data_IF_070678410335
#
_entry.id   IF_070678410335
#
_cell.length_a   1.000
_cell.length_b   1.000
_cell.length_c   1.000
_cell.angle_alpha   90.00
_cell.angle_beta   90.00
_cell.angle_gamma   90.00
#
_symmetry.space_group_name_H-M   'P 1'
#
loop_
_entity.id
_entity.type
_entity.pdbx_description
1 polymer ?
#
# COMPACT_ATOMS: atom_id res chain seq x y z
N UNK A 1 -1.50 -74.37 44.71
CA UNK A 1 -1.43 -73.72 42.62
C UNK A 1 -1.36 -72.31 42.55
N UNK A 2 -0.08 -71.27 42.25
CA UNK A 2 -0.01 -70.17 42.38
C UNK A 2 -0.32 -69.93 40.64
N UNK A 3 -1.84 -69.03 40.71
CA UNK A 3 -1.52 -68.41 38.85
C UNK A 3 -0.84 -66.95 39.00
N UNK A 4 0.03 -66.74 37.97
CA UNK A 4 0.97 -65.25 38.19
C UNK A 4 -0.51 -64.62 37.04
N UNK A 5 -0.04 -63.40 37.74
CA UNK A 5 -1.21 -62.12 37.30
C UNK A 5 -0.51 -61.38 36.04
N UNK A 6 -0.68 -61.35 34.42
CA UNK A 6 0.04 -60.75 33.49
C UNK A 6 -0.28 -59.39 33.34
N UNK A 7 0.21 -58.38 33.76
CA UNK A 7 -0.24 -57.11 33.72
C UNK A 7 0.37 -56.95 32.21
N UNK A 8 -0.67 -56.72 31.36
CA UNK A 8 -0.87 -55.56 29.86
C UNK A 8 -0.54 -54.47 30.42
N UNK A 9 0.39 -54.11 30.19
CA UNK A 9 0.98 -52.87 29.74
C UNK A 9 0.44 -52.16 28.45
N UNK A 10 -0.50 -51.27 28.53
CA UNK A 10 -0.66 -50.50 27.37
C UNK A 10 -0.27 -49.84 26.82
N UNK A 11 0.80 -49.57 26.64
CA UNK A 11 1.56 -48.36 25.89
C UNK A 11 0.93 -47.62 25.20
N UNK A 12 0.00 -45.98 25.62
CA UNK A 12 -0.53 -45.25 24.67
C UNK A 12 0.22 -44.50 24.06
N UNK A 13 0.94 -44.34 23.08
CA UNK A 13 1.14 -43.76 21.73
C UNK A 13 0.29 -42.66 21.55
N UNK A 14 0.86 -41.63 21.97
CA UNK A 14 0.07 -40.52 21.56
C UNK A 14 0.71 -40.35 20.01
N UNK A 15 -0.16 -40.03 19.27
CA UNK A 15 0.44 -39.86 17.57
C UNK A 15 0.88 -38.12 18.00
N UNK A 16 2.49 -37.90 17.91
CA UNK A 16 3.01 -36.51 17.72
C UNK A 16 3.10 -36.43 16.51
N UNK A 17 2.10 -36.56 15.60
CA UNK A 17 2.13 -36.47 14.47
C UNK A 17 1.49 -34.71 13.61
N UNK A 18 0.66 -34.20 14.71
CA UNK A 18 -0.14 -32.97 14.36
C UNK A 18 1.08 -32.22 14.78
N UNK A 19 2.02 -31.92 15.51
CA UNK A 19 2.91 -30.58 15.58
C UNK A 19 3.74 -30.64 14.74
N UNK A 20 4.21 -31.74 14.08
CA UNK A 20 5.43 -31.99 13.53
C UNK A 20 4.98 -31.05 11.92
N UNK A 21 3.42 -31.32 11.12
CA UNK A 21 3.36 -31.29 10.43
C UNK A 21 2.96 -29.93 10.29
N UNK A 22 2.45 -28.90 11.21
CA UNK A 22 2.34 -27.19 11.39
C UNK A 22 4.02 -26.46 11.18
N UNK A 23 5.07 -27.53 11.80
CA UNK A 23 6.33 -27.01 11.42
C UNK A 23 6.98 -26.69 10.31
N UNK A 24 7.07 -28.29 9.85
CA UNK A 24 7.25 -28.35 8.35
C UNK A 24 6.24 -27.15 7.26
N UNK A 25 5.01 -27.05 6.99
CA UNK A 25 4.13 -26.35 6.63
C UNK A 25 4.95 -25.03 7.13
N UNK A 26 5.30 -24.10 8.29
CA UNK A 26 5.49 -22.88 8.20
C UNK A 26 7.17 -22.78 7.73
N UNK A 27 7.84 -23.91 8.05
CA UNK A 27 9.14 -23.48 7.47
C UNK A 27 9.41 -23.26 5.72
N UNK A 28 8.12 -24.22 5.18
CA UNK A 28 7.82 -24.18 3.72
C UNK A 28 6.96 -22.21 3.13
N UNK A 29 6.40 -21.82 4.10
CA UNK A 29 5.67 -20.38 3.77
C UNK A 29 6.99 -19.68 4.27
N UNK A 30 8.05 -19.98 4.91
CA UNK A 30 9.38 -19.14 5.33
C UNK A 30 10.26 -19.38 4.01
N UNK A 31 10.06 -20.78 3.77
CA UNK A 31 10.69 -20.58 2.05
C UNK A 31 10.35 -19.73 1.31
N UNK A 32 9.23 -20.17 0.71
CA UNK A 32 8.49 -18.87 -0.17
C UNK A 32 8.50 -17.59 -0.07
N UNK A 33 8.71 -17.06 1.19
CA UNK A 33 8.41 -15.45 1.63
C UNK A 33 10.17 -15.24 1.19
N UNK A 34 11.00 -15.94 1.43
CA UNK A 34 13.04 -15.70 0.74
C UNK A 34 12.78 -16.02 -0.24
N UNK A 35 11.80 -16.67 -0.78
CA UNK A 35 12.00 -16.80 -2.67
C UNK A 35 11.19 -15.63 -3.53
N UNK A 36 10.42 -14.97 -2.83
CA UNK A 36 9.21 -13.97 -3.07
C UNK A 36 9.57 -12.52 -2.67
N UNK A 37 11.35 -12.10 -1.97
CA UNK A 37 11.37 -11.39 -1.47
C UNK A 37 10.34 -10.81 -0.30
N UNK A 38 9.33 -11.14 0.75
CA UNK A 38 8.46 -10.61 0.85
C UNK A 38 8.88 -9.45 1.87
N UNK A 39 9.96 -9.57 3.00
CA UNK A 39 10.64 -8.64 3.61
C UNK A 39 10.60 -7.68 3.25
N UNK A 40 10.76 -7.04 1.63
CA UNK A 40 10.70 -5.49 1.35
C UNK A 40 9.33 -4.91 1.10
N UNK A 41 8.36 -5.33 1.91
CA UNK A 41 7.06 -4.82 1.79
C UNK A 41 7.37 -4.04 3.26
N UNK A 42 8.22 -3.94 4.14
CA UNK A 42 8.81 -3.21 5.19
C UNK A 42 8.86 -2.03 4.92
N UNK A 43 10.05 -1.82 3.94
CA UNK A 43 10.96 -1.37 3.19
C UNK A 43 9.66 -0.21 2.13
N UNK A 44 9.04 -0.75 1.53
CA UNK A 44 8.08 -0.14 0.57
C UNK A 44 7.12 0.93 1.88
N UNK A 45 6.93 0.18 2.90
CA UNK A 45 6.20 0.94 3.88
C UNK A 45 6.68 2.28 4.21
N UNK A 46 7.71 2.21 4.75
CA UNK A 46 9.01 2.92 5.29
C UNK A 46 9.34 4.31 4.44
N UNK A 47 9.38 3.62 2.93
CA UNK A 47 9.51 4.25 1.93
C UNK A 47 7.66 5.10 1.90
N UNK A 48 7.22 4.82 1.62
CA UNK A 48 5.70 5.44 1.54
C UNK A 48 5.75 6.54 2.73
N UNK A 49 5.76 6.23 3.93
CA UNK A 49 6.10 7.26 4.76
C UNK A 49 6.84 7.90 5.45
N UNK A 50 7.90 7.90 4.56
CA UNK A 50 9.13 9.17 4.01
C UNK A 50 8.21 10.12 3.42
N UNK A 51 7.86 9.36 2.20
CA UNK A 51 7.53 10.46 1.01
C UNK A 51 6.17 11.35 1.46
N UNK A 52 5.27 10.44 2.38
CA UNK A 52 3.98 11.41 2.92
C UNK A 52 4.95 12.69 4.04
N UNK A 53 5.64 11.90 4.55
CA UNK A 53 6.65 13.23 5.60
C UNK A 53 7.74 14.33 4.54
N UNK A 54 8.17 13.87 3.53
CA UNK A 54 8.79 14.72 2.88
C UNK A 54 8.35 16.29 2.78
N UNK A 55 7.34 16.53 2.15
CA UNK A 55 6.59 17.75 2.56
C UNK A 55 6.45 18.69 3.08
N UNK A 56 6.70 18.16 4.51
CA UNK A 56 5.91 18.64 5.90
C UNK A 56 7.06 20.19 6.47
N UNK A 57 8.48 19.84 5.84
CA UNK A 57 9.59 21.20 6.37
C UNK A 57 9.04 21.83 5.66
N UNK A 58 8.99 22.18 4.33
CA UNK A 58 8.71 23.00 3.38
C UNK A 58 7.46 24.31 3.64
N UNK A 59 6.43 23.19 4.18
CA UNK A 59 4.91 24.00 4.46
C UNK A 59 5.03 24.46 6.02
N UNK A 60 6.17 23.86 7.20
CA UNK A 60 6.16 24.38 8.33
C UNK A 60 7.32 25.91 8.24
N UNK A 61 8.75 25.18 7.35
CA UNK A 61 9.62 26.62 7.55
C UNK A 61 9.56 26.92 6.41
N UNK A 62 8.73 26.99 5.34
CA UNK A 62 9.32 27.83 3.96
C UNK A 62 9.88 27.20 3.37
N UNK A 63 10.49 27.92 1.97
CA UNK A 63 11.97 27.12 1.15
C UNK A 63 12.88 27.21 1.64
N UNK A 64 13.42 27.77 3.08
CA UNK A 64 14.51 27.70 3.34
C UNK A 64 14.22 27.16 4.93
N UNK A 65 14.93 26.16 5.36
CA UNK A 65 14.37 25.38 6.57
C UNK A 65 15.69 25.91 7.68
N UNK A 66 16.50 26.43 8.29
CA UNK A 66 17.39 26.76 9.35
C UNK A 66 18.45 25.55 9.63
N UNK A 67 19.36 24.94 9.87
CA UNK A 67 19.55 23.28 10.09
C UNK A 67 19.56 23.24 11.50
N UNK A 68 19.00 24.42 12.37
CA UNK A 68 18.59 23.31 13.52
C UNK A 68 17.20 23.10 13.64
N UNK A 69 16.44 23.77 13.09
CA UNK A 69 14.58 23.08 12.45
C UNK A 69 15.07 21.71 11.75
N UNK A 70 16.09 21.66 10.57
CA UNK A 70 16.29 20.58 9.74
C UNK A 70 16.68 19.48 10.80
N UNK A 71 17.91 19.55 11.96
CA UNK A 71 18.17 18.69 12.72
C UNK A 71 16.93 17.73 13.84
N UNK A 72 16.51 19.06 14.14
CA UNK A 72 14.90 18.58 15.14
C UNK A 72 13.99 17.65 14.03
N UNK A 73 13.74 17.84 12.67
CA UNK A 73 12.99 17.40 11.89
C UNK A 73 13.59 16.09 11.47
N UNK A 74 14.90 15.69 11.60
CA UNK A 74 15.74 14.82 11.23
C UNK A 74 15.12 13.87 12.23
N UNK A 75 15.32 13.81 13.30
CA UNK A 75 15.18 13.32 14.36
C UNK A 75 13.68 12.64 15.17
N UNK A 76 12.57 13.63 14.47
CA UNK A 76 11.32 13.26 14.23
C UNK A 76 10.98 12.42 12.77
N UNK A 77 11.61 12.49 11.98
CA UNK A 77 11.71 11.26 11.17
C UNK A 77 12.20 9.89 11.70
N UNK A 78 13.62 9.68 12.50
CA UNK A 78 13.76 8.75 13.03
C UNK A 78 13.08 8.08 13.86
N UNK A 79 12.43 8.69 14.70
CA UNK A 79 11.12 8.33 15.39
C UNK A 79 10.20 7.89 14.80
N UNK A 80 9.61 8.38 13.95
CA UNK A 80 8.58 8.01 12.89
C UNK A 80 9.02 6.68 11.91
N UNK A 81 9.75 6.80 12.10
CA UNK A 81 10.36 5.21 11.13
C UNK A 81 10.78 4.37 12.66
N UNK A 82 11.21 4.92 13.82
CA UNK A 82 11.48 3.68 14.50
C UNK A 82 10.08 2.87 14.96
N UNK A 83 9.15 3.73 15.36
CA UNK A 83 7.49 3.81 15.86
C UNK A 83 6.74 2.86 14.53
N UNK A 84 7.26 2.65 13.70
CA UNK A 84 6.83 2.54 12.26
C UNK A 84 7.32 0.89 12.42
N UNK A 85 8.68 0.43 11.93
CA UNK A 85 9.07 -0.72 12.53
C UNK A 85 9.35 -1.51 13.73
N UNK A 86 8.66 -0.58 14.80
CA UNK A 86 7.96 -1.63 16.08
C UNK A 86 6.73 -1.85 15.54
N UNK A 87 5.58 -1.41 15.01
CA UNK A 87 4.58 -2.14 14.73
C UNK A 87 4.25 -3.05 13.47
N UNK A 88 4.73 -2.46 12.66
CA UNK A 88 5.12 -3.10 10.98
C UNK A 88 6.03 -3.62 10.15
N UNK A 89 7.22 -3.69 11.37
CA UNK A 89 8.87 -4.19 10.38
C UNK A 89 8.39 -5.87 10.45
N UNK A 90 9.11 -5.85 9.66
CA UNK A 90 9.11 -7.58 8.97
C UNK A 90 9.19 -8.20 10.34
N UNK A 91 9.69 -8.19 11.44
CA UNK A 91 10.32 -9.06 12.25
C UNK A 91 8.70 -9.03 13.50
N UNK A 92 8.10 -7.93 13.19
CA UNK A 92 6.42 -8.23 13.66
C UNK A 92 5.62 -8.89 12.33
N UNK A 93 5.43 -8.46 11.46
CA UNK A 93 4.77 -9.22 10.45
C UNK A 93 4.83 -10.90 10.27
N UNK A 94 5.99 -10.93 9.74
CA UNK A 94 6.54 -12.67 9.55
C UNK A 94 5.66 -13.42 10.50
N UNK A 95 5.57 -13.65 11.64
CA UNK A 95 5.11 -14.76 12.55
C UNK A 95 3.55 -14.36 12.30
N UNK A 96 2.51 -13.34 11.66
CA UNK A 96 1.32 -12.83 11.18
C UNK A 96 1.42 -13.58 9.64
N UNK A 97 2.02 -13.00 8.95
CA UNK A 97 1.97 -13.65 7.09
C UNK A 97 2.55 -15.21 7.62
N UNK A 98 3.04 -15.45 8.27
CA UNK A 98 3.26 -17.13 8.26
C UNK A 98 2.31 -17.74 8.69
N UNK A 99 1.22 -17.53 10.16
CA UNK A 99 -0.04 -18.01 10.50
C UNK A 99 -1.25 -17.28 9.20
N UNK A 100 -1.22 -16.57 8.49
CA UNK A 100 -2.41 -16.38 7.20
C UNK A 100 -2.07 -17.41 5.96
N UNK A 101 -0.93 -17.64 5.64
CA UNK A 101 -0.47 -18.37 4.95
C UNK A 101 -0.79 -20.08 4.95
N UNK A 102 -0.52 -20.67 6.12
CA UNK A 102 -0.68 -21.39 6.57
C UNK A 102 -1.95 -21.94 7.27
N UNK A 103 -2.84 -20.81 7.25
CA UNK A 103 -4.11 -21.11 7.46
C UNK A 103 -5.42 -21.09 6.09
N UNK A 104 -4.26 -20.31 4.76
CA UNK A 104 -5.09 -20.07 4.05
C UNK A 104 -4.65 -21.68 3.07
N UNK A 105 -3.45 -21.91 2.87
CA UNK A 105 -3.49 -22.63 1.64
C UNK A 105 -2.70 -24.60 2.58
N UNK A 106 -3.40 -25.46 2.06
CA UNK A 106 -2.92 -26.72 1.77
C UNK A 106 -1.34 -26.95 2.26
N UNK A 107 -0.38 -27.84 2.54
CA UNK A 107 0.81 -27.86 2.65
C UNK A 107 0.79 -28.64 1.64
N UNK A 108 0.35 -29.28 0.64
CA UNK A 108 0.59 -30.27 -0.91
C UNK A 108 0.69 -29.01 -1.81
N UNK A 109 -0.22 -27.58 -1.13
CA UNK A 109 -0.69 -26.12 -2.35
C UNK A 109 0.63 -25.27 -1.58
N UNK A 110 1.33 -25.33 -0.55
CA UNK A 110 2.50 -24.72 -0.66
C UNK A 110 3.78 -25.04 -0.98
N UNK A 111 4.07 -26.96 -1.04
CA UNK A 111 5.15 -27.08 -1.92
C UNK A 111 4.81 -27.11 -3.50
N UNK A 112 3.62 -27.13 -3.68
CA UNK A 112 3.93 -26.87 -5.25
C UNK A 112 4.06 -25.66 -5.45
N UNK A 113 3.47 -24.38 -5.22
CA UNK A 113 4.12 -22.95 -5.28
C UNK A 113 5.37 -23.18 -5.30
N UNK A 114 5.99 -23.21 -4.31
CA UNK A 114 7.42 -23.14 -3.92
C UNK A 114 8.41 -24.00 -4.92
N UNK A 115 7.84 -24.86 -5.50
CA UNK A 115 8.48 -25.66 -7.09
C UNK A 115 8.34 -25.03 -8.10
N UNK A 116 7.19 -24.63 -7.98
CA UNK A 116 6.70 -23.78 -9.04
C UNK A 116 7.84 -22.50 -9.10
N UNK A 117 8.09 -21.45 -8.16
CA UNK A 117 8.78 -20.35 -8.11
C UNK A 117 10.36 -21.12 -8.13
N UNK A 118 10.77 -22.02 -7.60
CA UNK A 118 12.25 -22.57 -8.30
C UNK A 118 12.67 -23.00 -9.90
N UNK A 119 11.56 -23.23 -10.13
CA UNK A 119 11.78 -23.40 -11.84
C UNK A 119 12.85 -22.38 -12.18
N UNK A 120 13.33 -21.94 -13.87
CA UNK A 120 13.64 -21.03 -14.88
C UNK A 120 12.49 -20.29 -14.54
N UNK A 121 11.33 -20.80 -15.11
CA UNK A 121 9.95 -19.68 -15.32
C UNK A 121 10.09 -18.85 -14.07
N UNK A 122 9.59 -19.36 -12.91
CA UNK A 122 9.09 -18.80 -11.55
C UNK A 122 10.47 -17.74 -10.93
N UNK A 123 11.61 -18.30 -11.37
CA UNK A 123 12.41 -17.44 -11.26
C UNK A 123 12.13 -15.88 -12.08
N UNK A 124 12.14 -16.28 -13.17
CA UNK A 124 12.04 -15.00 -14.50
C UNK A 124 11.12 -14.06 -14.02
N UNK A 125 9.93 -15.17 -13.36
CA UNK A 125 8.29 -14.55 -13.19
C UNK A 125 8.72 -13.23 -12.02
N UNK A 126 9.55 -13.96 -11.02
CA UNK A 126 9.82 -12.68 -9.70
C UNK A 126 10.48 -11.59 -10.30
N UNK A 127 12.01 -11.83 -10.86
CA UNK A 127 12.93 -11.02 -11.71
C UNK A 127 12.20 -10.05 -12.33
N UNK A 128 11.26 -10.36 -12.92
CA UNK A 128 10.86 -9.36 -14.24
C UNK A 128 9.45 -8.68 -13.61
N UNK A 129 8.94 -9.23 -12.88
CA UNK A 129 7.65 -7.96 -12.65
C UNK A 129 8.17 -6.92 -11.95
N UNK A 130 8.84 -6.45 -11.26
CA UNK A 130 9.28 -5.10 -10.81
C UNK A 130 8.95 -4.21 -11.87
N UNK A 131 9.66 -5.01 -12.72
CA UNK A 131 9.46 -4.08 -14.39
C UNK A 131 8.62 -3.76 -15.48
N UNK A 132 7.72 -5.10 -14.85
CA UNK A 132 6.32 -5.13 -15.69
C UNK A 132 5.32 -4.16 -15.12
N UNK A 133 5.39 -4.21 -13.70
CA UNK A 133 4.84 -3.31 -13.03
C UNK A 133 5.14 -1.82 -13.30
N UNK A 134 6.49 -1.39 -12.94
CA UNK A 134 6.45 -0.01 -13.49
C UNK A 134 6.25 0.63 -15.16
N UNK A 135 6.29 -0.34 -16.47
CA UNK A 135 5.88 -0.05 -17.31
C UNK A 135 4.55 -0.09 -17.25
N UNK A 136 3.78 -1.56 -16.85
CA UNK A 136 2.20 -1.21 -16.73
C UNK A 136 1.76 0.39 -16.37
N UNK A 137 2.03 0.61 -15.20
CA UNK A 137 2.27 2.00 -14.57
C UNK A 137 2.22 3.23 -15.79
N UNK A 138 3.36 3.10 -16.05
CA UNK A 138 3.88 4.03 -17.68
C UNK A 138 2.92 3.82 -18.59
N UNK A 139 2.42 2.81 -19.12
CA UNK A 139 1.74 2.96 -20.01
C UNK A 139 0.06 3.16 -19.79
N UNK A 140 0.02 3.30 -18.66
CA UNK A 140 -1.68 3.60 -17.86
C UNK A 140 -1.07 5.23 -18.15
N UNK A 141 -0.15 5.95 -17.27
CA UNK A 141 0.14 7.21 -17.52
C UNK A 141 -0.02 7.92 -18.83
N UNK A 142 0.53 7.30 -19.60
CA UNK A 142 0.56 7.31 -21.35
C UNK A 142 -0.98 7.92 -21.65
N UNK A 143 -1.43 6.71 -21.04
CA UNK A 143 -2.93 6.74 -22.11
C UNK A 143 -4.13 7.88 -21.23
N UNK A 144 -3.79 8.12 -19.85
CA UNK A 144 -4.73 8.73 -18.85
C UNK A 144 -3.86 10.54 -19.40
N UNK A 145 -2.81 11.12 -19.70
CA UNK A 145 -1.82 11.98 -20.50
C UNK A 145 -2.83 12.13 -21.92
N UNK A 146 -3.30 11.27 -22.87
CA UNK A 146 -4.25 11.44 -23.52
C UNK A 146 -5.62 11.66 -23.69
N UNK A 147 -6.21 10.89 -22.33
CA UNK A 147 -7.47 11.39 -22.36
C UNK A 147 -7.73 12.70 -21.70
N UNK A 148 -6.88 13.75 -20.78
CA UNK A 148 -6.91 14.60 -20.38
C UNK A 148 -7.64 15.68 -21.45
N UNK A 149 -6.57 16.12 -22.55
CA UNK A 149 -7.92 17.43 -23.27
C UNK A 149 -9.08 17.16 -23.21
N UNK A 150 -9.58 16.01 -23.67
CA UNK A 150 -11.06 15.48 -23.56
C UNK A 150 -11.70 15.77 -22.40
N UNK A 151 -11.02 15.50 -20.91
CA UNK A 151 -11.82 16.13 -19.89
C UNK A 151 -12.01 17.40 -19.51
N UNK A 152 -10.82 17.68 -20.43
CA UNK A 152 -10.95 19.82 -20.04
C UNK A 152 -11.72 20.21 -20.84
N UNK A 153 -11.96 19.98 -21.87
CA UNK A 153 -13.22 20.16 -23.04
C UNK A 153 -14.43 20.11 -22.27
N UNK A 154 -14.92 18.58 -21.75
CA UNK A 154 -16.03 18.37 -20.98
C UNK A 154 -16.40 19.27 -19.55
N UNK A 155 -15.12 19.43 -19.14
CA UNK A 155 -15.21 20.61 -18.04
C UNK A 155 -16.12 21.72 -18.35
N UNK A 156 -15.18 22.40 -19.44
CA UNK A 156 -14.98 23.90 -20.11
C UNK A 156 -16.69 23.40 -20.65
N UNK A 157 -17.24 22.60 -21.67
CA UNK A 157 -18.70 22.59 -21.88
C UNK A 157 -19.60 22.71 -20.82
N UNK A 158 -18.97 22.00 -19.45
CA UNK A 158 -20.14 21.70 -18.35
C UNK A 158 -20.19 23.36 -18.06
N UNK A 159 -18.98 23.79 -17.80
CA UNK A 159 -19.39 25.28 -16.97
C UNK A 159 -19.92 26.18 -18.02
N UNK A 160 -19.74 25.96 -19.76
CA UNK A 160 -19.98 27.23 -20.37
C UNK A 160 -21.84 26.62 -20.34
N UNK A 161 -22.06 25.18 -20.07
CA UNK A 161 -23.53 25.16 -20.21
C UNK A 161 -24.47 25.23 -19.24
N UNK A 162 -23.79 25.20 -17.83
CA UNK A 162 -24.34 25.49 -16.76
C UNK A 162 -24.28 27.03 -16.04
N UNK A 163 -23.38 27.95 -16.71
CA UNK A 163 -23.07 29.57 -16.66
C UNK A 163 -24.64 29.86 -17.15
N UNK A 164 -25.30 30.91 -15.38
CA UNK A 164 -26.05 31.65 -15.89
C UNK A 164 -25.81 32.65 -16.85
N UNK A 165 -26.64 32.70 -17.78
CA UNK A 165 -26.83 34.16 -19.08
C UNK A 165 -26.94 35.70 -17.78
N UNK A 166 -25.95 36.07 -18.25
CA UNK A 166 -25.69 37.06 -17.64
C UNK A 166 -26.60 37.95 -18.29
N UNK A 167 -27.92 38.69 -17.34
CA UNK A 167 -28.60 39.30 -17.36
C UNK A 167 -28.00 40.54 -18.71
N UNK A 168 -28.26 41.18 -19.69
CA UNK A 168 -28.11 42.29 -20.19
C UNK A 168 -27.83 43.68 -19.21
N UNK A 169 -27.69 43.95 -19.06
CA UNK A 169 -27.05 45.12 -18.19
C UNK A 169 -28.46 46.12 -19.18
N UNK A 170 -29.41 46.65 -18.52
CA UNK A 170 -30.46 47.45 -19.36
C UNK A 170 -29.55 49.14 -19.28
N UNK A 171 -30.00 49.27 -20.55
CA UNK A 171 -29.26 50.83 -20.95
C UNK A 171 -29.64 51.96 -19.66
N UNK A 172 -28.60 52.82 -18.95
CA UNK A 172 -28.91 53.36 -17.83
C UNK A 172 -29.92 54.48 -18.38
N UNK A 173 -30.92 54.89 -17.96
CA UNK A 173 -32.17 55.55 -18.05
C UNK A 173 -31.36 56.99 -17.59
N UNK A 174 -31.42 57.80 -19.09
CA UNK A 174 -31.03 59.17 -19.38
C UNK A 174 -31.80 59.69 -17.91
N UNK A 175 -30.91 60.85 -17.18
CA UNK A 175 -31.72 61.68 -16.09
C UNK A 175 -32.43 62.57 -16.66
N UNK A 176 -34.20 62.18 -16.52
CA UNK A 176 -35.29 63.43 -16.94
C UNK A 176 -34.87 64.87 -16.16
N UNK A 177 -34.55 65.76 -17.36
CA UNK A 177 -34.51 67.13 -16.78
C UNK A 177 -35.23 67.78 -16.11
N UNK A 178 -35.95 68.53 -14.95
CA UNK A 178 -37.07 69.06 -14.02
C UNK A 178 -37.37 70.25 -14.89
N UNK A 179 -38.72 70.35 -14.95
CA UNK A 179 -39.04 71.43 -15.20
C UNK A 179 -38.75 72.81 -14.70
N UNK A 180 -38.76 73.53 -15.82
CA UNK A 180 -38.94 75.31 -15.04
C UNK A 180 -40.16 75.45 -15.02
N UNK A 181 -39.67 76.60 -13.65
CA UNK A 181 -41.19 77.12 -13.06
C UNK A 181 -41.29 78.56 -14.25
N UNK A 182 -42.65 78.65 -14.61
CA UNK A 182 -43.28 80.01 -14.51
C UNK A 182 -43.14 81.41 -13.94
N UNK A 183 -43.36 82.16 -14.32
CA UNK A 183 -42.92 83.32 -13.31
C UNK A 183 -44.48 83.48 -13.36
#
# INVERSE_FOLDING_TARGET
MKRPALLLILSLCVPATLHADDASKQAKVRELFALLHVEHISDQIRSSVMNQTAGIPKQLFGPEISPQNKAKFDALQQKILQTVDAQVGWRVLEPQYVKLYTDTYSEEEINGIVAFYKTPAGAAMIAKSPELSTKSIQLVQSKMAAVQPQLKQMVEDFVRDTKPASTPTAPAATPATPPSKPK
#
